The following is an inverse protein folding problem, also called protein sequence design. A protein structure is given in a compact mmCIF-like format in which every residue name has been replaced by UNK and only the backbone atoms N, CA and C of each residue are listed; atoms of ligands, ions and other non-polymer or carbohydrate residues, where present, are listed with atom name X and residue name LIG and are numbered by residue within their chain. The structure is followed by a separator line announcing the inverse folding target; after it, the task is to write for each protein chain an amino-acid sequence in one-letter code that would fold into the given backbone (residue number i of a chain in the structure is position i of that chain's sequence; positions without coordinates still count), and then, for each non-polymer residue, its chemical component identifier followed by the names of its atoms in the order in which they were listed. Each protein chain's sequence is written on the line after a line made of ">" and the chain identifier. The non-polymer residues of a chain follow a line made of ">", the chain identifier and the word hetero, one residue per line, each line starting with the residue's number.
data_IF_223025707937
#
_entry.id   IF_223025707937
#
_cell.length_a   1.000
_cell.length_b   1.000
_cell.length_c   1.000
_cell.angle_alpha   90.00
_cell.angle_beta   90.00
_cell.angle_gamma   90.00
#
_symmetry.space_group_name_H-M   'P 1'
#
loop_
_entity.id
_entity.type
_entity.pdbx_description
1 polymer ?
#
# COMPACT_ATOMS: atom_id res chain seq x y z
N UNK A 1 -2.72 -7.12 4.08
CA UNK A 1 -2.29 -6.47 3.08
C UNK A 1 -1.78 -7.63 1.90
N UNK A 2 -0.98 -8.99 2.45
CA UNK A 2 -0.73 -10.34 1.89
C UNK A 2 -2.45 -10.81 1.42
N UNK A 3 -2.96 -11.03 1.95
CA UNK A 3 -4.48 -11.41 1.71
C UNK A 3 -4.91 -10.88 0.59
N UNK A 4 -4.59 -9.56 -0.38
CA UNK A 4 -5.50 -8.74 -0.85
C UNK A 4 -5.07 -9.38 -2.45
N UNK A 5 -4.03 -10.21 -2.77
CA UNK A 5 -3.67 -10.92 -3.91
C UNK A 5 -4.26 -11.48 -4.32
N UNK A 6 -4.64 -12.82 -3.37
CA UNK A 6 -5.47 -13.68 -3.84
C UNK A 6 -6.78 -13.22 -4.20
N UNK A 7 -7.34 -12.25 -3.72
CA UNK A 7 -8.61 -11.53 -3.98
C UNK A 7 -8.99 -10.78 -5.18
N UNK A 8 -7.71 -10.27 -4.90
CA UNK A 8 -7.30 -9.51 -6.24
C UNK A 8 -7.09 -10.22 -7.66
N UNK A 9 -6.57 -11.29 -7.93
CA UNK A 9 -6.66 -12.40 -9.06
C UNK A 9 -7.92 -13.28 -8.94
N UNK A 10 -8.74 -13.76 -8.19
CA UNK A 10 -10.09 -14.32 -7.91
C UNK A 10 -11.08 -13.02 -8.65
N UNK A 11 -11.20 -12.16 -8.26
CA UNK A 11 -11.91 -10.77 -8.88
C UNK A 11 -11.34 -10.75 -9.94
N UNK A 12 -10.78 -10.24 -10.69
CA UNK A 12 -9.88 -10.57 -12.40
C UNK A 12 -10.17 -11.65 -13.08
N UNK A 13 -10.39 -12.99 -12.17
CA UNK A 13 -10.93 -14.04 -13.09
C UNK A 13 -12.13 -14.39 -13.08
N UNK A 14 -13.05 -14.17 -11.94
CA UNK A 14 -14.40 -14.09 -11.95
C UNK A 14 -15.46 -13.05 -12.77
N UNK A 15 -14.44 -11.75 -13.23
CA UNK A 15 -14.50 -10.68 -13.88
C UNK A 15 -15.38 -9.64 -12.72
N UNK A 16 -15.36 -9.54 -11.60
CA UNK A 16 -16.23 -8.78 -10.68
C UNK A 16 -15.39 -7.93 -9.83
N UNK A 17 -15.93 -6.92 -9.34
CA UNK A 17 -15.20 -6.04 -8.11
C UNK A 17 -15.53 -6.32 -6.61
N UNK A 18 -16.54 -7.06 -6.30
CA UNK A 18 -16.78 -7.05 -4.98
C UNK A 18 -17.82 -8.84 -5.08
N UNK A 19 -17.52 -9.12 -3.76
CA UNK A 19 -18.32 -10.45 -3.32
C UNK A 19 -18.78 -10.74 -1.69
N UNK A 20 -19.48 -11.29 -1.81
CA UNK A 20 -20.09 -11.63 -0.43
C UNK A 20 -18.91 -12.87 0.46
N UNK A 21 -18.74 -13.28 -0.48
CA UNK A 21 -17.53 -14.68 -0.12
C UNK A 21 -17.00 -14.59 -1.18
N UNK A 22 -15.57 -14.80 -0.67
CA UNK A 22 -14.09 -15.26 -1.21
C UNK A 22 -14.25 -16.56 -1.92
N UNK A 23 -14.34 -17.39 -2.79
CA UNK A 23 -13.97 -18.72 -3.26
C UNK A 23 -12.91 -19.64 -2.72
N UNK A 24 -11.49 -18.87 -2.43
CA UNK A 24 -9.89 -18.79 -2.12
C UNK A 24 -9.58 -20.05 -3.04
N UNK A 25 -10.29 -19.22 -4.67
CA UNK A 25 -9.41 -19.90 -5.50
C UNK A 25 -7.59 -19.71 -5.49
N UNK A 26 -7.08 -19.12 -5.03
CA UNK A 26 -5.76 -19.19 -5.06
C UNK A 26 -5.20 -18.84 -3.45
N UNK A 27 -5.48 -20.18 -2.55
CA UNK A 27 -5.75 -20.06 -1.38
C UNK A 27 -4.35 -21.08 -0.81
N UNK A 28 -3.59 -21.99 -2.15
CA UNK A 28 -2.68 -22.65 -1.99
C UNK A 28 -1.26 -21.26 -2.32
N UNK A 29 -1.46 -20.50 -3.44
CA UNK A 29 -0.55 -19.26 -3.46
C UNK A 29 -0.77 -18.47 -2.40
N UNK A 30 -1.33 -17.80 -1.76
CA UNK A 30 -1.49 -17.10 -0.11
C UNK A 30 -1.03 -18.63 0.93
N UNK A 31 -1.12 -19.77 0.89
CA UNK A 31 -0.35 -20.05 1.74
C UNK A 31 1.35 -20.01 1.75
N UNK A 32 1.76 -20.29 0.22
CA UNK A 32 3.01 -20.41 -0.47
C UNK A 32 3.59 -18.66 0.15
N UNK A 33 3.04 -17.89 0.31
CA UNK A 33 3.62 -16.58 0.36
C UNK A 33 3.71 -16.18 1.91
N UNK A 34 3.03 -16.69 2.88
CA UNK A 34 2.40 -17.05 4.64
C UNK A 34 3.99 -17.66 4.86
N UNK A 35 4.37 -19.02 4.26
CA UNK A 35 5.21 -19.85 4.35
C UNK A 35 6.82 -18.86 4.04
N UNK A 36 6.63 -18.54 2.81
CA UNK A 36 7.52 -17.37 3.15
C UNK A 36 8.13 -16.42 3.67
N UNK A 37 7.42 -15.70 4.12
CA UNK A 37 7.62 -15.08 5.37
C UNK A 37 7.66 -15.29 6.68
N UNK A 38 7.03 -16.13 6.88
CA UNK A 38 7.21 -16.82 8.58
C UNK A 38 8.52 -17.52 8.52
N UNK A 39 8.85 -18.16 7.54
CA UNK A 39 10.13 -19.32 7.38
C UNK A 39 11.39 -18.19 7.24
N UNK A 40 11.18 -17.32 6.52
CA UNK A 40 12.33 -16.55 6.29
C UNK A 40 12.49 -14.96 6.80
N UNK A 41 11.66 -15.16 8.80
CA UNK A 41 11.49 -14.11 9.31
C UNK A 41 12.63 -13.68 10.01
N UNK A 42 13.36 -13.05 10.53
CA UNK A 42 14.41 -12.37 11.56
C UNK A 42 14.09 -13.12 12.76
N UNK A 43 13.35 -13.43 13.04
CA UNK A 43 13.01 -14.48 14.59
C UNK A 43 12.37 -15.59 13.96
N UNK A 44 12.07 -16.40 15.02
CA UNK A 44 11.54 -18.10 15.01
C UNK A 44 9.64 -17.28 15.17
N UNK A 45 9.27 -18.47 14.19
CA UNK A 45 7.93 -18.51 13.50
C UNK A 45 6.79 -17.78 15.16
N UNK A 46 7.37 -18.81 16.31
CA UNK A 46 6.40 -18.94 17.43
C UNK A 46 6.61 -17.44 18.57
N UNK A 47 7.52 -16.00 17.69
CA UNK A 47 7.72 -14.87 18.04
C UNK A 47 7.27 -13.87 17.17
N UNK A 48 6.86 -14.33 16.07
CA UNK A 48 6.21 -12.81 15.36
C UNK A 48 5.04 -12.76 15.90
N UNK A 49 3.96 -13.27 16.62
CA UNK A 49 2.90 -12.52 17.22
C UNK A 49 3.30 -11.46 17.84
N UNK A 50 4.35 -11.54 18.61
CA UNK A 50 4.80 -10.49 19.43
C UNK A 50 5.44 -9.15 18.80
N UNK A 51 5.67 -9.08 17.57
CA UNK A 51 6.63 -7.90 16.86
C UNK A 51 5.45 -7.30 16.62
N UNK A 52 6.32 -5.83 16.11
CA UNK A 52 5.47 -4.84 15.88
C UNK A 52 5.83 -4.42 14.52
N UNK A 53 5.33 -3.12 13.84
CA UNK A 53 5.80 -2.88 12.43
C UNK A 53 7.21 -1.76 13.29
N UNK A 54 7.02 -1.26 14.45
CA UNK A 54 8.86 -1.14 14.84
C UNK A 54 9.91 -2.00 14.61
N UNK A 55 9.29 -2.90 15.10
CA UNK A 55 10.35 -3.87 15.23
C UNK A 55 11.17 -4.18 14.30
N UNK A 56 9.80 -4.78 13.17
CA UNK A 56 10.25 -5.12 11.46
C UNK A 56 11.16 -3.90 10.83
N UNK A 57 11.03 -2.76 11.06
CA UNK A 57 11.33 -1.68 10.71
C UNK A 57 12.95 -1.23 11.50
N UNK A 58 13.12 -1.37 12.76
CA UNK A 58 14.52 -1.35 13.01
C UNK A 58 15.06 -2.16 13.00
N UNK A 59 14.78 -3.85 12.27
CA UNK A 59 15.26 -4.94 12.30
C UNK A 59 16.23 -4.80 10.40
N UNK A 60 15.32 -3.74 9.81
CA UNK A 60 15.78 -3.33 8.37
C UNK A 60 16.33 -2.57 8.39
N UNK A 61 16.67 -1.53 9.18
CA UNK A 61 17.29 -0.38 9.38
C UNK A 61 18.86 -0.94 10.10
N UNK A 62 18.69 -1.95 11.14
CA UNK A 62 20.06 -2.62 11.57
C UNK A 62 20.62 -3.60 10.59
N UNK A 63 20.36 -4.19 8.83
CA UNK A 63 20.77 -4.66 8.20
C UNK A 63 20.38 -6.22 8.50
N UNK A 64 19.45 -6.24 9.19
CA UNK A 64 19.36 -7.91 9.92
C UNK A 64 18.17 -8.23 9.29
N UNK A 65 17.70 -7.58 8.22
CA UNK A 65 16.54 -8.16 7.50
C UNK A 65 16.94 -7.69 5.99
N UNK A 66 17.16 -7.82 4.74
CA UNK A 66 16.85 -7.69 3.40
C UNK A 66 15.83 -7.11 2.55
N UNK A 67 14.56 -8.01 2.64
CA UNK A 67 13.09 -7.97 2.47
C UNK A 67 12.31 -6.60 3.80
N UNK A 68 11.90 -5.95 3.16
CA UNK A 68 10.87 -5.53 4.28
C UNK A 68 9.95 -4.93 3.75
N UNK A 69 8.51 -5.53 4.48
CA UNK A 69 7.16 -5.25 3.38
C UNK A 69 6.49 -4.17 4.41
N UNK A 70 6.22 -3.67 3.35
CA UNK A 70 5.36 -1.94 3.83
C UNK A 70 4.96 -1.18 2.45
N UNK A 71 5.29 0.42 3.04
CA UNK A 71 4.26 0.87 1.85
C UNK A 71 5.22 2.21 2.04
N UNK A 72 4.91 3.24 0.86
CA UNK A 72 5.88 4.35 0.36
C UNK A 72 5.71 5.22 1.27
N UNK A 73 5.16 5.15 2.77
CA UNK A 73 5.22 6.07 3.72
C UNK A 73 6.08 5.76 4.55
N UNK A 74 6.83 4.61 4.75
CA UNK A 74 8.19 3.98 5.50
C UNK A 74 9.59 4.92 5.12
N UNK A 75 9.50 5.64 3.52
CA UNK A 75 10.59 6.58 3.10
C UNK A 75 11.31 7.03 3.79
N UNK A 76 10.06 7.84 4.36
CA UNK A 76 11.10 9.23 5.61
C UNK A 76 11.64 8.59 7.02
N UNK A 77 11.02 7.36 7.22
CA UNK A 77 11.52 6.41 8.31
C UNK A 77 13.21 6.13 8.18
N UNK A 78 13.03 5.25 6.72
CA UNK A 78 13.93 4.78 6.23
C UNK A 78 15.50 5.57 5.73
N UNK A 79 15.41 6.64 5.68
CA UNK A 79 16.11 7.87 4.94
C UNK A 79 16.58 8.48 5.95
N UNK A 80 15.27 9.01 6.91
CA UNK A 80 15.58 10.52 7.90
C UNK A 80 16.89 10.43 8.92
N UNK A 81 17.36 9.45 9.24
CA UNK A 81 18.29 9.29 10.01
C UNK A 81 19.51 9.32 9.07
N UNK A 82 19.79 9.56 7.93
CA UNK A 82 20.91 9.28 6.84
C UNK A 82 21.52 7.58 6.93
N UNK A 83 20.64 6.52 7.17
CA UNK A 83 21.46 5.36 7.61
C UNK A 83 21.31 4.66 5.90
N UNK A 84 20.38 4.91 4.89
CA UNK A 84 19.99 4.53 4.09
C UNK A 84 20.15 5.43 3.21
N UNK A 85 19.91 5.91 1.54
CA UNK A 85 20.27 6.28 0.00
C UNK A 85 19.15 6.28 -0.35
N UNK A 86 19.01 6.89 -1.66
CA UNK A 86 18.17 6.21 -2.62
C UNK A 86 18.64 4.98 -3.73
N UNK A 87 20.12 5.07 -3.15
CA UNK A 87 21.08 4.38 -3.93
C UNK A 87 21.12 2.71 -2.96
N UNK A 88 20.69 2.70 -1.94
CA UNK A 88 20.53 1.71 -1.38
C UNK A 88 18.92 1.06 -0.86
N UNK A 89 17.91 1.40 -1.86
CA UNK A 89 16.52 1.26 -1.45
C UNK A 89 16.20 0.79 -2.69
N UNK A 90 14.98 -0.28 -2.86
CA UNK A 90 14.09 -0.54 -4.14
C UNK A 90 12.91 -0.68 -3.50
N UNK A 91 11.54 -0.36 -3.74
CA UNK A 91 10.34 -1.37 -4.33
C UNK A 91 10.67 -2.51 -5.37
N UNK A 92 9.70 -3.38 -5.25
CA UNK A 92 9.33 -4.12 -5.89
C UNK A 92 8.09 -4.86 -5.23
N UNK A 93 7.49 -5.26 -6.96
CA UNK A 93 6.10 -5.85 -5.84
C UNK A 93 6.08 -7.37 -5.50
N UNK A 94 4.94 -7.84 -4.74
CA UNK A 94 4.78 -8.66 -4.04
C UNK A 94 4.38 -9.83 -5.14
N UNK A 95 4.82 -10.86 -5.46
CA UNK A 95 4.60 -11.94 -6.09
C UNK A 95 4.17 -13.28 -5.29
N UNK A 96 2.79 -13.75 -6.30
CA UNK A 96 2.08 -15.33 -5.22
C UNK A 96 2.55 -16.09 -6.29
N UNK A 97 2.73 -16.12 -7.47
CA UNK A 97 2.72 -17.05 -8.88
C UNK A 97 1.71 -17.30 -9.65
N UNK A 98 1.11 -16.07 -9.80
CA UNK A 98 -0.44 -15.86 -10.30
C UNK A 98 0.20 -14.82 -11.69
N UNK A 99 -0.65 -15.43 -12.78
CA UNK A 99 -1.35 -13.81 -13.93
C UNK A 99 0.21 -13.64 -14.05
N UNK A 100 0.17 -12.76 -15.13
CA UNK A 100 1.23 -12.04 -15.76
C UNK A 100 2.43 -11.20 -15.17
N UNK A 101 3.33 -12.03 -13.91
CA UNK A 101 4.20 -11.17 -12.97
C UNK A 101 5.29 -10.48 -13.96
N UNK A 102 5.44 -10.67 -14.61
CA UNK A 102 6.73 -10.19 -15.87
C UNK A 102 5.95 -8.20 -16.29
N UNK A 103 4.84 -8.80 -16.13
CA UNK A 103 3.98 -6.85 -16.26
C UNK A 103 3.36 -6.87 -14.88
N UNK A 104 3.41 -7.31 -13.71
CA UNK A 104 2.54 -6.78 -12.66
C UNK A 104 3.66 -5.56 -12.07
N UNK A 105 3.01 -4.58 -11.49
CA UNK A 105 3.13 -3.09 -10.96
C UNK A 105 3.33 -3.62 -9.46
N UNK A 106 3.48 -2.67 -8.67
CA UNK A 106 3.17 -2.15 -6.73
C UNK A 106 1.65 -2.58 -6.84
N UNK A 107 1.58 -3.07 -5.87
CA UNK A 107 0.18 -2.47 -4.98
C UNK A 107 -0.04 -1.42 -4.77
N UNK A 108 -1.35 -0.42 -5.15
CA UNK A 108 -1.89 0.67 -5.36
C UNK A 108 -3.27 0.82 -5.30
N UNK A 109 -3.59 2.47 -4.76
CA UNK A 109 -5.01 2.44 -4.94
C UNK A 109 -5.83 3.38 -4.03
N UNK A 110 -6.37 4.30 -4.24
CA UNK A 110 -7.28 4.87 -3.72
C UNK A 110 -7.83 4.76 -1.85
N UNK A 111 -7.01 4.75 -0.84
CA UNK A 111 -7.36 3.90 0.28
C UNK A 111 -7.95 5.32 1.03
N UNK A 112 -7.17 6.29 0.68
CA UNK A 112 -7.66 7.56 1.75
C UNK A 112 -8.91 8.65 1.14
N UNK A 113 -9.53 8.93 1.92
CA UNK A 113 -10.72 9.67 1.30
C UNK A 113 -10.96 11.13 2.47
N UNK A 114 -11.11 12.15 1.55
CA UNK A 114 -12.11 13.08 2.74
C UNK A 114 -13.54 13.22 2.27
N UNK A 115 -14.41 12.84 3.63
CA UNK A 115 -15.60 13.13 3.77
C UNK A 115 -15.97 13.94 3.86
N UNK A 116 -17.39 14.81 3.65
CA UNK A 116 -18.10 15.96 3.75
C UNK A 116 -18.93 15.72 5.10
N UNK A 117 -19.17 15.71 6.26
CA UNK A 117 -20.48 15.79 6.80
C UNK A 117 -21.51 16.33 6.42
N UNK A 118 -22.49 16.13 5.91
CA UNK A 118 -23.77 16.08 4.89
C UNK A 118 -24.41 17.16 6.12
N UNK A 119 -24.28 17.02 7.43
CA UNK A 119 -25.60 17.44 8.40
C UNK A 119 -24.91 18.65 8.96
N UNK A 120 -23.60 19.18 8.61
CA UNK A 120 -23.13 20.57 8.60
C UNK A 120 -23.94 21.36 8.69
N UNK A 121 -23.60 22.68 8.74
CA UNK A 121 -24.43 23.92 7.97
C UNK A 121 -23.79 24.13 6.98
N UNK A 122 -23.77 24.42 5.68
CA UNK A 122 -24.23 25.25 4.01
C UNK A 122 -22.46 25.81 4.34
N UNK A 123 -22.43 26.67 5.65
CA UNK A 123 -21.29 27.76 5.20
C UNK A 123 -20.01 26.49 5.95
N UNK A 124 -20.24 25.41 6.15
CA UNK A 124 -18.82 24.65 7.20
C UNK A 124 -19.00 23.64 6.14
N UNK A 125 -19.66 23.30 5.11
CA UNK A 125 -19.66 22.50 3.80
C UNK A 125 -18.71 23.23 2.66
N UNK A 126 -18.83 24.21 3.02
CA UNK A 126 -18.55 25.59 1.68
C UNK A 126 -16.95 25.42 2.30
N UNK A 127 -16.63 26.01 3.44
CA UNK A 127 -15.33 25.97 3.97
C UNK A 127 -14.32 24.55 3.67
N UNK A 128 -15.27 23.39 4.10
CA UNK A 128 -14.47 22.21 4.02
C UNK A 128 -14.31 22.19 2.40
N UNK A 129 -15.09 21.90 1.62
CA UNK A 129 -14.93 22.21 -0.08
C UNK A 129 -14.02 23.24 -0.27
N UNK A 130 -13.95 24.20 0.05
CA UNK A 130 -12.69 25.10 -0.44
C UNK A 130 -11.79 24.80 0.26
N UNK A 131 -11.47 24.27 1.10
CA UNK A 131 -10.11 23.62 2.40
C UNK A 131 -9.58 22.33 1.02
N UNK A 132 -10.22 21.63 1.08
CA UNK A 132 -9.99 20.18 -0.36
C UNK A 132 -9.71 20.94 -1.41
N UNK A 133 -10.30 22.00 -1.73
CA UNK A 133 -9.85 22.26 -3.40
C UNK A 133 -8.56 23.50 -3.37
N UNK A 134 -8.01 23.73 -1.94
CA UNK A 134 -7.17 24.36 -1.70
C UNK A 134 -5.83 23.02 -2.00
N UNK A 135 -6.02 22.46 -1.01
CA UNK A 135 -5.35 21.61 -0.68
C UNK A 135 -4.46 20.58 -2.22
N UNK A 136 -5.76 20.93 -2.96
CA UNK A 136 -5.52 20.02 -4.25
C UNK A 136 -4.69 20.99 -5.65
N UNK A 137 -5.07 22.38 -5.43
CA UNK A 137 -4.93 22.87 -6.48
C UNK A 137 -3.70 23.93 -6.12
N UNK A 138 -3.83 24.64 -5.11
CA UNK A 138 -2.69 25.37 -4.70
C UNK A 138 -1.28 25.13 -4.74
N UNK A 139 -0.43 26.13 -4.89
CA UNK A 139 1.27 25.37 -5.05
C UNK A 139 1.62 24.79 -3.48
N UNK A 140 1.03 25.42 -2.54
CA UNK A 140 1.21 25.04 -1.39
C UNK A 140 0.47 23.55 -0.70
N UNK A 141 -0.55 23.36 -1.06
CA UNK A 141 -1.21 22.08 -0.46
C UNK A 141 -1.12 21.49 -1.15
N UNK A 142 -0.24 21.60 -2.75
CA UNK A 142 0.28 20.37 -4.00
C UNK A 142 1.31 20.30 -3.06
N UNK A 143 2.16 21.10 -2.99
CA UNK A 143 3.53 20.79 -2.21
C UNK A 143 3.85 19.86 -0.87
N UNK A 144 2.70 20.37 0.08
CA UNK A 144 2.63 19.34 1.50
C UNK A 144 2.21 18.50 1.06
N UNK A 145 1.13 17.96 0.20
CA UNK A 145 0.52 16.07 0.09
C UNK A 145 1.70 15.62 -0.68
N UNK A 146 2.60 16.02 -0.84
CA UNK A 146 3.65 15.61 -2.15
C UNK A 146 5.13 15.23 -0.96
N UNK A 147 5.69 16.62 -0.40
CA UNK A 147 6.85 16.23 0.14
C UNK A 147 6.89 15.82 1.53
N UNK A 148 5.67 16.28 2.25
CA UNK A 148 5.98 16.15 3.82
C UNK A 148 4.47 14.57 3.83
N UNK A 149 3.59 14.57 2.99
CA UNK A 149 2.95 13.36 3.41
C UNK A 149 3.55 12.26 2.49
N UNK A 150 3.88 12.72 1.37
CA UNK A 150 4.54 11.00 0.52
C UNK A 150 3.41 10.69 0.10
N UNK A 151 2.08 11.27 -0.22
CA UNK A 151 1.08 10.51 -0.99
C UNK A 151 1.55 10.56 -2.39
N UNK A 152 1.26 9.30 -2.95
CA UNK A 152 0.66 8.91 -4.53
C UNK A 152 -0.57 10.06 -5.00
N UNK A 153 -0.34 10.82 -5.21
CA UNK A 153 -1.50 11.58 -5.43
C UNK A 153 -1.97 11.76 -6.93
N UNK A 154 -3.84 11.28 -7.16
CA UNK A 154 -4.51 10.92 -8.30
C UNK A 154 -4.91 12.07 -8.74
N UNK A 155 -4.36 13.15 -8.40
CA UNK A 155 -5.13 14.83 -9.12
C UNK A 155 -3.84 15.15 -10.51
N UNK A 156 -4.47 16.04 -11.50
CA UNK A 156 -3.56 16.65 -12.55
C UNK A 156 -2.56 17.89 -12.32
N UNK A 157 -3.05 18.02 -10.88
CA UNK A 157 -2.24 19.12 -10.27
C UNK A 157 -0.70 18.65 -9.40
N UNK A 158 -1.32 17.04 -8.99
CA UNK A 158 0.08 16.40 -8.12
C UNK A 158 1.66 17.07 -8.70
N UNK A 159 2.18 17.62 -8.20
CA UNK A 159 4.02 17.96 -7.48
C UNK A 159 4.23 16.62 -7.86
N UNK A 160 5.66 16.33 -8.92
CA UNK A 160 6.48 15.03 -8.42
C UNK A 160 7.00 15.18 -6.91
N UNK A 161 6.39 14.13 -6.38
CA UNK A 161 7.36 13.58 -5.31
C UNK A 161 8.55 13.10 -4.97
N UNK A 162 9.60 13.89 -3.87
CA UNK A 162 11.06 13.67 -3.58
C UNK A 162 10.78 12.33 -3.26
N UNK A 163 10.09 11.34 -3.18
CA UNK A 163 9.49 10.00 -2.10
C UNK A 163 10.30 8.81 -3.53
N UNK A 164 11.20 8.52 -3.36
CA UNK A 164 12.29 7.23 -3.88
C UNK A 164 10.41 6.20 -4.41
N UNK A 165 10.27 5.69 -4.19
CA UNK A 165 8.83 4.79 -3.91
C UNK A 165 7.97 4.93 -4.34
N UNK A 166 7.23 6.49 -4.60
CA UNK A 166 6.37 7.04 -5.03
C UNK A 166 6.98 7.34 -6.79
N UNK A 167 8.06 7.75 -6.92
CA UNK A 167 9.00 7.72 -8.33
C UNK A 167 8.56 6.19 -9.76
N UNK A 168 9.60 5.26 -8.80
CA UNK A 168 9.52 3.67 -9.04
C UNK A 168 8.05 3.25 -8.97
N UNK A 169 7.20 3.73 -8.39
CA UNK A 169 5.73 3.41 -8.95
C UNK A 169 5.18 3.69 -10.26
N UNK A 170 5.74 5.17 -10.36
CA UNK A 170 5.39 6.04 -11.41
C UNK A 170 6.10 5.64 -13.01
N UNK A 171 7.28 5.21 -12.15
CA UNK A 171 8.19 4.23 -13.39
C UNK A 171 7.76 2.99 -13.86
N UNK A 172 7.37 2.35 -12.99
CA UNK A 172 6.72 0.88 -13.22
C UNK A 172 5.61 1.25 -14.40
N UNK A 173 4.94 2.01 -13.91
CA UNK A 173 3.40 2.39 -14.46
C UNK A 173 4.16 2.89 -15.91
N UNK A 174 4.73 3.87 -16.22
CA UNK A 174 5.48 4.46 -17.74
C UNK A 174 5.86 3.57 -18.19
N UNK A 175 6.58 2.36 -17.90
CA UNK A 175 7.12 1.22 -18.18
C UNK A 175 5.72 0.01 -18.62
N UNK A 176 4.68 0.46 -18.29
CA UNK A 176 3.39 -0.45 -19.05
C UNK A 176 3.23 -1.10 -18.08
N UNK A 177 4.04 -1.83 -17.11
CA UNK A 177 3.01 -2.32 -15.39
C UNK A 177 2.14 -2.45 -15.23
N UNK A 178 1.09 -3.23 -14.65
CA UNK A 178 -0.33 -2.86 -13.97
C UNK A 178 -0.23 -3.48 -12.54
N UNK A 179 -0.73 -2.67 -12.05
CA UNK A 179 -0.74 -2.30 -10.92
C UNK A 179 -1.81 -2.81 -10.15
N UNK A 180 -1.56 -3.54 -8.91
CA UNK A 180 -2.35 -4.52 -8.21
C UNK A 180 -3.04 -3.10 -7.36
N UNK A 181 -4.48 -3.38 -7.70
CA UNK A 181 -5.65 -2.77 -6.75
C UNK A 181 -5.82 -3.11 -5.48
N UNK A 182 -5.66 -2.10 -4.44
CA UNK A 182 -5.90 -2.67 -3.04
C UNK A 182 -7.79 -2.55 -3.24
N UNK A 183 -8.34 -4.20 -2.58
CA UNK A 183 -9.68 -4.27 -2.53
C UNK A 183 -10.28 -4.47 -0.92
N UNK A 184 -9.40 -3.97 0.08
CA UNK A 184 -10.14 -3.74 1.12
C UNK A 184 -11.41 -2.97 0.99
N UNK A 185 -11.95 -2.45 0.53
CA UNK A 185 -13.81 -1.74 0.65
C UNK A 185 -14.34 -2.58 -0.26
N UNK A 186 -14.06 -3.71 -0.71
CA UNK A 186 -14.62 -4.81 -1.26
C UNK A 186 -14.61 -6.04 -1.01
N UNK A 187 -13.76 -6.46 0.09
CA UNK A 187 -13.74 -7.52 0.35
C UNK A 187 -14.83 -7.52 1.46
N UNK A 188 -15.27 -8.98 1.14
CA UNK A 188 -17.00 -9.59 2.04
C UNK A 188 -17.49 -8.48 3.69
N UNK A 189 -16.36 -8.36 3.96
CA UNK A 189 -16.79 -7.73 5.08
C UNK A 189 -15.18 -7.08 6.33
N UNK A 190 -15.17 -6.30 7.23
CA UNK A 190 -14.23 -5.74 7.62
C UNK A 190 -14.38 -6.93 9.19
N UNK A 191 -14.70 -7.40 9.13
CA UNK A 191 -14.68 -8.63 10.14
C UNK A 191 -14.28 -10.13 9.39
N UNK A 192 -14.54 -10.40 7.94
CA UNK A 192 -13.64 -11.23 7.39
C UNK A 192 -11.96 -11.17 6.83
N UNK A 193 -11.94 -9.62 6.90
CA UNK A 193 -10.67 -9.07 6.61
C UNK A 193 -9.76 -8.91 7.96
N UNK A 194 -9.95 -8.76 8.88
CA UNK A 194 -9.60 -8.44 10.52
C UNK A 194 -9.33 -10.11 10.91
N UNK A 195 -10.20 -10.88 10.43
CA UNK A 195 -10.54 -12.45 11.04
C UNK A 195 -9.33 -13.41 10.08
N UNK A 196 -8.96 -12.66 8.72
CA UNK A 196 -7.90 -13.76 7.88
C UNK A 196 -6.43 -13.06 8.45
N UNK A 197 -5.85 -11.60 8.73
CA UNK A 197 -5.80 -10.70 9.70
C UNK A 197 -4.85 -11.82 10.63
N UNK A 198 -5.77 -12.59 11.92
CA UNK A 198 -5.63 -12.77 12.73
C UNK A 198 -5.57 -13.87 13.55
N UNK A 199 -5.87 -15.11 12.07
CA UNK A 199 -5.64 -16.35 11.86
C UNK A 199 -4.22 -16.89 11.85
#
# INVERSE_FOLDING_TARGET
>A
HLANLPVYFEYQEDGISTTDAIKGTYLDNYKAIWDLYINNSTCEPSELSAKTGDDSRNEFLAGEAVFFQNGSWEYGNLTGEGKYTDDDLAMIPIYIGVGDEANQGLCTGTENYWCVNKEASEDDIQATLDFINWCVTSEQGTKAMADDMGFVIPFKTAQESPNLFVKQDAEMTAAGKTPVSWNFTTMPSEEWKNGVGSA
#
